data_IF_258376211326
#
_entry.id   IF_258376211326
#
_cell.length_a   1.000
_cell.length_b   1.000
_cell.length_c   1.000
_cell.angle_alpha   90.00
_cell.angle_beta   90.00
_cell.angle_gamma   90.00
#
_symmetry.space_group_name_H-M   'P 1'
#
loop_
_entity.id
_entity.type
_entity.pdbx_description
1 polymer ?
#
# COMPACT_ATOMS: atom_id res chain seq x y z
N UNK A 1 -2.44 -27.48 28.69
CA UNK A 1 -1.75 -26.84 27.70
C UNK A 1 -1.88 -25.40 28.51
N UNK A 2 -0.83 -24.22 29.08
CA UNK A 2 -1.42 -23.09 29.21
C UNK A 2 -1.55 -22.30 27.81
N UNK A 3 -2.83 -21.58 27.41
CA UNK A 3 -2.55 -21.03 26.33
C UNK A 3 -1.12 -19.72 26.66
N UNK A 4 -0.53 -19.74 25.52
CA UNK A 4 0.92 -18.97 25.84
C UNK A 4 0.07 -17.38 24.75
N UNK A 5 0.00 -16.36 25.59
CA UNK A 5 -0.53 -15.24 25.16
C UNK A 5 0.55 -14.47 23.93
N UNK A 6 0.52 -14.72 22.58
CA UNK A 6 1.05 -13.97 21.86
C UNK A 6 1.40 -12.69 21.96
N UNK A 7 1.00 -12.03 22.26
CA UNK A 7 2.02 -10.47 22.86
C UNK A 7 2.93 -10.68 24.29
N UNK A 8 2.90 -11.19 24.99
CA UNK A 8 3.32 -11.72 25.77
C UNK A 8 4.90 -12.22 25.37
N UNK A 9 5.09 -13.79 24.50
CA UNK A 9 5.86 -14.21 23.84
C UNK A 9 6.63 -12.84 23.10
N UNK A 10 6.07 -12.39 22.12
CA UNK A 10 6.85 -11.54 21.55
C UNK A 10 7.55 -10.44 22.30
N UNK A 11 7.04 -10.11 22.83
CA UNK A 11 7.73 -9.10 24.35
C UNK A 11 8.91 -9.86 24.41
N UNK A 12 9.18 -10.89 25.38
CA UNK A 12 9.52 -11.60 25.80
C UNK A 12 11.11 -11.77 24.48
N UNK A 13 10.80 -12.32 22.91
CA UNK A 13 11.65 -12.68 22.33
C UNK A 13 12.23 -11.19 21.51
N UNK A 14 11.48 -9.82 22.01
CA UNK A 14 12.42 -8.71 21.29
C UNK A 14 13.47 -8.35 22.82
N UNK A 15 12.69 -8.55 23.81
CA UNK A 15 13.72 -8.33 24.84
C UNK A 15 15.10 -8.65 24.93
N UNK A 16 14.78 -10.14 24.35
CA UNK A 16 16.38 -10.89 24.25
C UNK A 16 17.01 -10.83 23.00
N UNK A 17 16.80 -9.57 22.50
CA UNK A 17 17.25 -8.85 21.33
C UNK A 17 16.96 -10.03 20.45
N UNK A 18 15.94 -10.75 19.96
CA UNK A 18 15.20 -11.18 19.06
C UNK A 18 14.73 -10.36 17.98
N UNK A 19 14.98 -10.11 16.79
CA UNK A 19 14.25 -8.97 16.10
C UNK A 19 13.15 -10.01 14.84
N UNK A 20 11.86 -9.13 14.84
CA UNK A 20 11.40 -9.77 13.87
C UNK A 20 10.93 -8.31 12.44
N UNK A 21 10.90 -9.36 11.70
CA UNK A 21 10.58 -8.15 10.12
C UNK A 21 9.99 -8.99 9.49
N UNK A 22 9.23 -7.98 8.29
CA UNK A 22 7.70 -8.54 7.49
C UNK A 22 7.83 -8.35 6.45
N UNK A 23 8.39 -9.10 5.22
CA UNK A 23 8.25 -8.85 4.16
C UNK A 23 7.07 -7.69 3.79
N UNK A 24 7.31 -6.83 2.89
CA UNK A 24 6.49 -6.08 3.06
C UNK A 24 6.18 -5.66 1.06
N UNK A 25 5.44 -6.24 0.33
CA UNK A 25 5.05 -5.96 -1.21
C UNK A 25 5.67 -3.95 -1.55
N UNK A 26 5.69 -4.36 -2.71
CA UNK A 26 6.17 -2.88 -3.46
C UNK A 26 5.80 -2.91 -4.62
N UNK A 27 6.03 -1.97 -6.07
CA UNK A 27 5.87 -2.00 -7.25
C UNK A 27 7.06 -2.74 -7.80
N UNK A 28 7.67 -2.96 -7.03
CA UNK A 28 9.19 -3.51 -7.95
C UNK A 28 10.04 -5.35 -6.76
N UNK A 29 9.20 -5.12 -5.95
CA UNK A 29 9.28 -6.39 -5.33
C UNK A 29 8.81 -6.43 -4.04
N UNK A 30 9.63 -6.98 -3.31
CA UNK A 30 9.33 -6.54 -1.48
C UNK A 30 10.82 -6.16 -0.52
N UNK A 31 10.50 -4.93 0.54
CA UNK A 31 11.27 -4.78 1.55
C UNK A 31 11.00 -5.69 2.67
N UNK A 32 12.60 -5.45 3.34
CA UNK A 32 12.11 -6.29 4.43
C UNK A 32 11.99 -4.98 5.62
N UNK A 33 11.31 -5.21 6.56
CA UNK A 33 11.20 -4.12 7.73
C UNK A 33 10.90 -4.60 8.86
N UNK A 34 12.03 -4.30 9.90
CA UNK A 34 11.45 -4.95 11.47
C UNK A 34 10.69 -4.11 12.21
N UNK A 35 10.14 -4.60 12.69
CA UNK A 35 8.74 -3.96 12.92
C UNK A 35 8.17 -4.63 14.69
N UNK A 36 7.89 -3.58 15.60
CA UNK A 36 7.24 -3.65 16.85
C UNK A 36 6.69 -4.82 17.15
N UNK A 37 6.35 -4.82 18.22
CA UNK A 37 5.06 -6.27 18.94
C UNK A 37 3.93 -5.53 18.17
N UNK A 38 3.51 -4.70 18.24
CA UNK A 38 2.04 -4.14 17.86
C UNK A 38 1.88 -4.07 15.98
N UNK A 39 3.44 -3.98 15.80
CA UNK A 39 2.96 -4.25 14.01
C UNK A 39 3.20 -5.74 13.77
N UNK A 40 3.63 -6.06 14.60
CA UNK A 40 3.68 -8.12 14.49
C UNK A 40 2.44 -8.53 14.46
N UNK A 41 1.51 -8.14 15.74
CA UNK A 41 0.33 -7.87 15.77
C UNK A 41 -0.86 -7.38 14.62
N UNK A 42 -0.87 -6.75 14.43
CA UNK A 42 -1.69 -5.65 13.07
C UNK A 42 -1.05 -6.66 12.08
N UNK A 43 -0.14 -7.38 11.74
CA UNK A 43 -0.10 -8.16 10.50
C UNK A 43 -0.90 -9.18 10.75
N UNK A 44 -0.59 -9.94 11.82
CA UNK A 44 -0.94 -11.27 12.08
C UNK A 44 -2.47 -11.36 11.92
N UNK A 45 -3.13 -10.23 12.24
CA UNK A 45 -4.46 -10.14 12.05
C UNK A 45 -5.61 -9.53 10.29
N UNK A 46 -4.27 -8.19 10.07
CA UNK A 46 -4.75 -6.99 8.91
C UNK A 46 -3.21 -7.36 8.33
N UNK A 47 -2.82 -7.57 7.48
CA UNK A 47 -1.59 -7.76 6.94
C UNK A 47 -1.35 -6.28 6.20
N UNK A 48 -2.64 -6.46 5.11
CA UNK A 48 -2.55 -4.69 3.98
C UNK A 48 -2.75 -3.56 5.17
N UNK A 49 -3.28 -3.48 6.32
CA UNK A 49 -3.32 -2.40 7.32
C UNK A 49 -1.55 -1.69 7.74
N UNK A 50 -0.53 -3.17 8.07
CA UNK A 50 0.69 -3.05 8.24
C UNK A 50 1.29 -2.23 6.89
N UNK A 51 0.88 -2.88 5.63
CA UNK A 51 1.69 -2.21 4.26
C UNK A 51 0.86 -1.08 4.38
N UNK A 52 -0.28 -0.70 4.48
CA UNK A 52 -0.35 0.90 4.00
C UNK A 52 -0.13 2.05 5.17
N UNK A 53 0.08 1.40 6.39
CA UNK A 53 0.92 2.22 7.36
C UNK A 53 3.08 2.28 6.92
N UNK A 54 3.05 1.27 6.59
CA UNK A 54 4.75 1.54 5.97
C UNK A 54 4.73 2.63 5.10
N UNK A 55 3.52 2.71 4.12
CA UNK A 55 3.43 3.77 2.95
C UNK A 55 3.39 5.05 3.20
N UNK A 56 2.54 5.34 4.72
CA UNK A 56 1.72 6.15 4.92
C UNK A 56 0.54 6.89 4.21
N UNK A 57 -0.13 5.70 3.54
CA UNK A 57 -1.55 5.47 2.97
C UNK A 57 -2.43 4.79 3.89
N UNK A 58 -3.59 5.01 3.26
CA UNK A 58 -5.06 4.43 3.80
C UNK A 58 -4.91 2.79 3.74
N UNK A 59 -5.88 2.25 4.01
CA UNK A 59 -5.71 0.72 3.38
C UNK A 59 -6.48 0.44 2.26
N UNK A 60 -7.80 1.50 1.98
CA UNK A 60 -8.35 1.45 1.24
C UNK A 60 -7.42 2.08 -0.70
N UNK A 61 -6.93 3.06 -0.17
CA UNK A 61 -5.70 3.21 -0.96
C UNK A 61 -4.50 2.93 -1.65
N UNK A 62 -3.84 1.96 -0.54
CA UNK A 62 -2.95 0.63 -0.70
C UNK A 62 -3.82 -0.65 -1.67
N UNK A 63 -4.79 -0.77 -1.32
CA UNK A 63 -5.88 -1.92 -2.28
C UNK A 63 -6.06 -1.46 -3.46
N UNK A 64 -6.34 -0.19 -3.57
CA UNK A 64 -6.27 0.42 -5.21
C UNK A 64 -5.28 0.45 -5.78
N UNK A 65 -4.70 0.95 -5.09
CA UNK A 65 -2.95 0.69 -5.49
C UNK A 65 -2.26 -0.38 -6.32
N UNK A 66 -2.98 -1.52 -5.50
CA UNK A 66 -2.49 -2.75 -5.44
C UNK A 66 -3.09 -2.96 -7.19
N UNK A 67 -4.60 -3.38 -6.96
CA UNK A 67 -5.45 -3.79 -7.96
C UNK A 67 -5.26 -3.10 -9.32
N UNK A 68 -4.54 -1.67 -9.25
CA UNK A 68 -4.42 -0.91 -10.23
C UNK A 68 -3.15 -1.55 -11.20
N UNK A 69 -2.31 -2.64 -10.63
CA UNK A 69 -0.85 -2.96 -10.99
C UNK A 69 0.30 -1.23 -10.80
N UNK A 70 0.05 -0.77 -9.23
CA UNK A 70 0.71 0.14 -9.27
C UNK A 70 0.77 0.80 -10.11
N UNK A 71 -0.47 1.25 -11.21
CA UNK A 71 -0.20 2.30 -12.28
C UNK A 71 -1.24 3.43 -11.60
N UNK A 72 -1.10 4.35 -11.47
CA UNK A 72 -2.47 5.54 -11.36
C UNK A 72 -2.84 5.91 -12.80
N UNK A 73 -4.23 5.66 -12.89
CA UNK A 73 -5.48 5.49 -13.34
C UNK A 73 -5.85 6.95 -13.37
N UNK A 74 -6.32 7.50 -14.75
CA UNK A 74 -6.76 8.99 -14.89
C UNK A 74 -8.19 9.30 -13.75
N UNK A 75 -8.56 10.19 -13.48
CA UNK A 75 -9.88 10.45 -12.58
C UNK A 75 -11.27 10.88 -14.02
N UNK A 76 -10.57 10.93 -15.04
CA UNK A 76 -11.55 11.24 -16.02
C UNK A 76 -12.48 10.62 -16.09
N UNK A 77 -13.78 11.04 -16.96
CA UNK A 77 -14.98 10.12 -17.12
C UNK A 77 -15.11 10.33 -18.81
N UNK A 78 -15.09 9.33 -19.47
CA UNK A 78 -15.42 9.12 -21.01
C UNK A 78 -16.41 9.67 -21.48
N UNK A 79 -16.87 10.03 -22.80
CA UNK A 79 -18.03 10.53 -23.46
C UNK A 79 -18.84 9.79 -23.22
N UNK A 80 -18.40 8.63 -22.87
CA UNK A 80 -19.62 7.43 -22.64
C UNK A 80 -20.01 7.06 -21.28
N UNK A 81 -19.66 7.80 -20.67
CA UNK A 81 -20.05 7.50 -18.66
C UNK A 81 -19.46 6.83 -18.15
N UNK A 82 -18.16 6.02 -18.38
CA UNK A 82 -17.24 5.08 -17.87
C UNK A 82 -15.76 5.68 -17.41
N UNK A 83 -15.73 5.18 -16.52
CA UNK A 83 -13.75 5.79 -15.89
C UNK A 83 -12.82 5.47 -16.92
N UNK A 84 -11.78 6.67 -16.99
CA UNK A 84 -10.84 6.37 -17.59
C UNK A 84 -10.27 5.59 -17.37
N UNK A 85 -9.76 4.70 -18.35
CA UNK A 85 -8.73 3.54 -17.79
C UNK A 85 -6.87 4.09 -18.48
N UNK A 86 -6.70 4.98 -18.64
CA UNK A 86 -5.05 5.94 -19.29
C UNK A 86 -4.84 5.74 -17.76
N UNK A 87 -3.50 5.70 -18.07
CA UNK A 87 -2.57 5.61 -16.50
C UNK A 87 -2.34 7.31 -17.08
N UNK A 88 -2.15 8.27 -15.99
CA UNK A 88 -1.39 9.40 -15.87
C UNK A 88 -0.27 9.34 -16.43
N UNK A 89 0.30 11.03 -17.16
CA UNK A 89 1.75 10.84 -17.25
C UNK A 89 2.53 10.78 -15.81
N UNK A 90 3.59 10.06 -16.31
CA UNK A 90 4.31 9.25 -14.98
C UNK A 90 4.43 8.33 -14.22
N UNK A 91 2.91 7.96 -14.34
CA UNK A 91 1.97 7.41 -13.04
C UNK A 91 2.43 6.01 -13.61
N UNK A 92 2.98 5.23 -14.22
CA UNK A 92 3.39 3.58 -14.34
C UNK A 92 4.12 3.73 -13.50
N UNK A 93 4.05 1.95 -12.81
CA UNK A 93 4.93 1.63 -11.98
C UNK A 93 5.68 2.29 -11.00
N UNK A 94 4.78 3.22 -9.58
CA UNK A 94 5.39 3.86 -8.91
C UNK A 94 4.78 3.30 -8.20
N UNK A 95 5.23 3.52 -6.57
CA UNK A 95 5.68 3.02 -5.22
C UNK A 95 4.15 3.50 -4.74
N UNK A 96 3.64 2.83 -3.78
CA UNK A 96 2.36 3.10 -3.44
C UNK A 96 2.20 4.57 -2.76
N UNK A 97 3.07 5.28 -2.01
CA UNK A 97 3.02 6.69 -1.53
C UNK A 97 3.18 7.86 -2.84
N UNK A 98 3.69 7.42 -3.86
CA UNK A 98 3.36 8.18 -5.13
C UNK A 98 2.37 7.77 -6.33
N UNK A 99 1.56 7.16 -5.94
CA UNK A 99 0.85 6.34 -6.51
C UNK A 99 -0.43 7.22 -5.51
N UNK A 100 -0.39 7.12 -4.55
CA UNK A 100 -1.58 7.99 -3.50
C UNK A 100 -1.23 9.71 -3.76
N UNK A 101 -0.53 10.59 -3.96
CA UNK A 101 0.04 11.60 -4.59
C UNK A 101 -0.72 12.06 -6.02
N UNK A 102 -0.55 11.15 -6.70
CA UNK A 102 -0.83 10.80 -7.93
C UNK A 102 -2.40 10.76 -8.35
N UNK A 103 -2.94 10.27 -7.53
CA UNK A 103 -4.48 9.70 -7.44
C UNK A 103 -5.30 10.91 -7.75
N UNK A 104 -6.60 10.60 -8.45
CA UNK A 104 -7.08 12.20 -8.88
C UNK A 104 -6.48 13.15 -9.74
N UNK A 105 -5.32 12.62 -10.55
CA UNK A 105 -5.20 13.16 -11.61
C UNK A 105 -5.32 12.81 -12.62
N UNK A 106 -5.40 13.61 -14.28
CA UNK A 106 -5.64 13.41 -15.11
C UNK A 106 -4.63 12.97 -16.49
N UNK A 107 -5.15 12.08 -17.29
CA UNK A 107 -4.12 11.57 -18.30
C UNK A 107 -4.03 12.65 -19.52
N UNK A 108 -3.24 12.62 -20.67
CA UNK A 108 -2.57 13.95 -21.01
C UNK A 108 -4.26 14.16 -22.23
N UNK A 109 -5.46 13.07 -22.42
CA UNK A 109 -6.07 13.54 -23.09
C UNK A 109 -7.44 14.07 -22.52
N UNK A 110 -7.53 13.40 -20.63
CA UNK A 110 -8.11 14.57 -20.08
C UNK A 110 -7.54 15.78 -19.15
N UNK A 111 -6.16 15.82 -19.07
CA UNK A 111 -5.52 17.01 -18.91
C UNK A 111 -5.14 18.22 -19.49
N UNK A 112 -5.38 17.69 -20.87
CA UNK A 112 -5.13 18.76 -22.10
C UNK A 112 -6.93 19.66 -22.31
N UNK A 113 -6.75 20.44 -21.26
CA UNK A 113 -8.52 21.14 -20.78
C UNK A 113 -8.80 22.15 -22.04
N UNK A 114 -8.91 21.03 -23.60
CA UNK A 114 -9.86 22.21 -24.63
C UNK A 114 -11.11 21.18 -25.02
N UNK A 115 -11.27 20.57 -24.07
CA UNK A 115 -12.59 19.54 -24.13
C UNK A 115 -13.43 19.44 -22.98
#
# INVERSE_FOLDING_TARGET
MKKIDTQSLLKKMINAGIECSVNIPTNTGVIQRVCSVDEILLYLEHPRALYALHFDISEGDYAQCVAEEYSVKCAGITVKGFACQATVKGGFCVSPTEWAAMKGQYCEIHGDADY
#
